data_IF_871945496706
#
_entry.id   IF_871945496706
#
_cell.length_a   1.000
_cell.length_b   1.000
_cell.length_c   1.000
_cell.angle_alpha   90.00
_cell.angle_beta   90.00
_cell.angle_gamma   90.00
#
_symmetry.space_group_name_H-M   'P 1'
#
loop_
_entity.id
_entity.type
_entity.pdbx_description
1 polymer ?
#
# COMPACT_ATOMS: atom_id res chain seq x y z
N UNK A 1 12.34 -11.71 -32.28
CA UNK A 1 11.42 -11.54 -33.31
C UNK A 1 10.82 -13.13 -34.35
N UNK A 2 9.75 -13.39 -34.25
CA UNK A 2 9.66 -14.63 -35.34
C UNK A 2 9.36 -13.78 -36.45
N UNK A 3 9.96 -14.33 -37.99
CA UNK A 3 9.65 -14.44 -39.06
C UNK A 3 8.14 -14.01 -39.15
N UNK A 4 7.02 -14.17 -38.88
CA UNK A 4 5.68 -14.06 -38.80
C UNK A 4 5.49 -12.50 -38.40
N UNK A 5 6.14 -11.79 -37.06
CA UNK A 5 6.10 -10.48 -36.80
C UNK A 5 6.24 -9.94 -37.65
N UNK A 6 7.68 -10.14 -38.05
CA UNK A 6 8.21 -9.13 -39.42
C UNK A 6 7.33 -8.98 -40.97
N UNK A 7 6.66 -10.13 -41.08
CA UNK A 7 5.96 -10.08 -42.24
C UNK A 7 4.38 -9.84 -42.24
N UNK A 8 4.33 -9.37 -40.44
CA UNK A 8 2.98 -8.83 -40.29
C UNK A 8 2.90 -7.34 -39.89
N UNK A 9 4.39 -6.66 -39.87
CA UNK A 9 4.64 -5.58 -39.41
C UNK A 9 4.76 -4.98 -41.64
N UNK A 10 5.61 -5.85 -42.01
CA UNK A 10 5.44 -5.77 -43.27
C UNK A 10 4.25 -5.45 -44.23
N UNK A 11 3.51 -6.05 -43.92
CA UNK A 11 1.98 -5.98 -44.30
C UNK A 11 0.93 -4.39 -43.98
N UNK A 12 1.29 -4.44 -42.80
CA UNK A 12 0.80 -3.13 -42.44
C UNK A 12 1.27 -1.71 -42.70
N UNK A 13 2.90 -1.81 -42.86
CA UNK A 13 3.32 -0.76 -43.67
C UNK A 13 3.07 -1.31 -44.94
N UNK A 14 2.94 -2.09 -45.51
CA UNK A 14 2.92 -1.85 -47.39
C UNK A 14 1.32 -0.75 -47.17
N UNK A 15 0.21 -1.53 -46.36
CA UNK A 15 -0.89 -0.64 -45.98
C UNK A 15 -1.29 0.39 -46.06
N UNK A 16 -0.37 0.91 -45.20
CA UNK A 16 0.27 2.37 -44.50
C UNK A 16 0.48 3.06 -45.99
N UNK A 17 1.49 2.55 -46.52
CA UNK A 17 1.74 3.10 -48.11
C UNK A 17 1.21 3.45 -49.48
N UNK A 18 0.10 2.42 -48.91
CA UNK A 18 -1.22 2.17 -50.21
C UNK A 18 -2.08 3.24 -49.76
N UNK A 19 -2.52 3.77 -48.41
CA UNK A 19 -3.55 4.91 -48.03
C UNK A 19 -2.76 5.63 -48.43
N UNK A 20 -1.81 6.45 -48.22
CA UNK A 20 -1.10 7.54 -48.44
C UNK A 20 -1.27 8.03 -49.59
N UNK A 21 -0.85 7.02 -50.53
CA UNK A 21 -0.69 6.90 -52.43
C UNK A 21 -2.57 7.47 -52.62
N UNK A 22 -3.09 6.33 -51.97
CA UNK A 22 -4.78 6.90 -52.25
C UNK A 22 -5.37 8.63 -51.80
N UNK A 23 -4.86 8.50 -50.51
CA UNK A 23 -5.26 9.81 -49.82
C UNK A 23 -4.57 11.01 -51.19
N UNK A 24 -3.13 10.80 -51.46
CA UNK A 24 -2.65 11.99 -52.48
C UNK A 24 -3.51 11.60 -53.52
N UNK A 25 -3.76 11.02 -54.01
CA UNK A 25 -4.86 10.67 -55.74
C UNK A 25 -6.12 10.86 -54.98
N UNK A 26 -6.83 11.11 -54.38
CA UNK A 26 -7.97 11.59 -53.74
C UNK A 26 -8.33 13.06 -53.33
N UNK A 27 -7.25 13.34 -53.17
CA UNK A 27 -7.05 15.36 -52.79
C UNK A 27 -6.89 15.74 -54.00
N UNK A 28 -5.86 15.15 -55.06
CA UNK A 28 -5.75 15.58 -56.40
C UNK A 28 -6.93 15.43 -57.41
N UNK A 29 -7.57 14.00 -56.84
CA UNK A 29 -9.26 14.13 -57.77
C UNK A 29 -10.32 14.95 -57.05
N UNK A 30 -10.35 15.31 -56.10
CA UNK A 30 -11.23 16.22 -55.42
C UNK A 30 -10.90 17.51 -55.97
N UNK A 31 -9.92 17.85 -55.75
CA UNK A 31 -9.28 19.26 -56.68
C UNK A 31 -10.08 19.29 -57.97
N UNK A 32 -9.70 17.94 -58.91
CA UNK A 32 -10.85 17.93 -60.31
C UNK A 32 -11.82 17.51 -60.42
N UNK A 33 -12.69 17.21 -59.28
CA UNK A 33 -13.79 17.08 -59.50
C UNK A 33 -15.03 18.23 -58.94
N UNK A 34 -14.07 19.41 -58.66
CA UNK A 34 -14.85 20.93 -57.98
C UNK A 34 -14.34 21.23 -59.30
N UNK A 35 -13.36 20.79 -60.07
CA UNK A 35 -13.32 21.58 -61.95
C UNK A 35 -14.54 20.71 -62.69
N UNK A 36 -14.91 19.58 -62.32
CA UNK A 36 -15.76 18.91 -63.90
C UNK A 36 -17.11 17.97 -63.41
N UNK A 37 -17.48 18.23 -62.53
CA UNK A 37 -18.91 17.45 -61.87
C UNK A 37 -19.18 16.47 -62.86
N UNK A 38 -18.61 15.02 -63.03
CA UNK A 38 -19.83 14.14 -63.15
C UNK A 38 -19.01 12.81 -62.27
N UNK A 39 -19.37 11.94 -61.97
CA UNK A 39 -18.93 10.61 -60.78
C UNK A 39 -18.43 9.43 -61.97
N UNK A 40 -16.89 8.65 -61.59
CA UNK A 40 -15.94 7.93 -62.75
C UNK A 40 -15.93 6.54 -62.57
N UNK A 41 -16.64 5.68 -63.55
CA UNK A 41 -16.47 4.00 -62.91
C UNK A 41 -15.27 3.38 -62.14
N UNK A 42 -14.68 3.97 -62.70
CA UNK A 42 -13.01 3.98 -62.28
C UNK A 42 -12.35 3.89 -60.59
N UNK A 43 -13.38 4.94 -59.90
CA UNK A 43 -13.65 4.43 -58.48
C UNK A 43 -14.62 3.75 -57.81
N UNK A 44 -15.36 2.91 -58.75
CA UNK A 44 -16.26 1.56 -57.67
C UNK A 44 -15.12 0.35 -58.00
N UNK A 45 -14.56 0.32 -59.12
CA UNK A 45 -13.34 -0.67 -59.41
C UNK A 45 -12.17 -0.42 -58.00
N UNK A 46 -11.50 0.77 -57.58
CA UNK A 46 -10.81 0.46 -56.86
C UNK A 46 -11.00 0.56 -55.73
N UNK A 47 -12.71 1.34 -55.09
CA UNK A 47 -13.54 0.51 -53.48
C UNK A 47 -13.57 -0.86 -53.93
N UNK A 48 -13.70 -1.50 -54.65
CA UNK A 48 -14.17 -2.80 -54.56
C UNK A 48 -12.74 -3.80 -54.06
N UNK A 49 -11.67 -3.07 -54.61
CA UNK A 49 -9.96 -3.80 -54.50
C UNK A 49 -9.92 -3.39 -53.15
N UNK A 50 -9.72 -2.05 -52.60
CA UNK A 50 -9.65 -1.65 -51.13
C UNK A 50 -10.32 -2.71 -49.86
N UNK A 51 -11.84 -2.49 -50.61
CA UNK A 51 -12.51 -3.60 -49.55
C UNK A 51 -12.29 -5.21 -49.61
N UNK A 52 -11.41 -5.57 -50.46
CA UNK A 52 -10.97 -6.71 -50.12
C UNK A 52 -9.90 -6.92 -49.88
N UNK A 53 -8.81 -5.78 -50.43
CA UNK A 53 -7.75 -5.62 -49.30
C UNK A 53 -7.99 -5.87 -47.48
N UNK A 54 -8.98 -4.64 -47.65
CA UNK A 54 -9.37 -4.78 -46.05
C UNK A 54 -9.67 -5.92 -45.28
N UNK A 55 -10.72 -6.39 -45.74
CA UNK A 55 -11.06 -7.93 -45.66
C UNK A 55 -10.00 -9.29 -45.30
N UNK A 56 -8.43 -9.06 -46.52
CA UNK A 56 -7.75 -9.32 -46.40
C UNK A 56 -6.87 -9.15 -44.72
N UNK A 57 -6.63 -7.56 -44.45
CA UNK A 57 -5.89 -7.67 -43.47
C UNK A 57 -6.73 -7.84 -41.93
N UNK A 58 -8.51 -7.93 -42.26
CA UNK A 58 -8.60 -8.23 -41.13
C UNK A 58 -9.00 -9.84 -40.56
N UNK A 59 -8.57 -10.44 -41.83
CA UNK A 59 -8.17 -12.13 -41.67
C UNK A 59 -6.83 -12.04 -41.15
N UNK A 60 -5.77 -11.31 -41.48
CA UNK A 60 -4.67 -11.06 -41.14
C UNK A 60 -4.01 -11.13 -39.50
N UNK A 61 -5.01 -9.90 -39.39
CA UNK A 61 -4.86 -8.97 -37.85
C UNK A 61 -5.54 -10.44 -37.06
N UNK A 62 -6.55 -11.33 -37.42
CA UNK A 62 -7.62 -11.93 -36.44
C UNK A 62 -6.51 -13.53 -36.37
N UNK A 63 -6.18 -13.91 -37.08
CA UNK A 63 -5.00 -14.72 -37.34
C UNK A 63 -4.15 -14.42 -36.31
N UNK A 64 -3.18 -13.10 -36.38
CA UNK A 64 -2.44 -13.02 -35.39
C UNK A 64 -3.04 -12.22 -34.17
N UNK A 65 -3.98 -12.45 -33.74
CA UNK A 65 -4.91 -12.32 -32.58
C UNK A 65 -4.88 -13.95 -32.14
N UNK A 66 -5.47 -14.63 -32.99
CA UNK A 66 -5.38 -15.90 -32.44
C UNK A 66 -4.18 -16.38 -32.24
N UNK A 67 -3.11 -16.11 -33.18
CA UNK A 67 -1.42 -16.63 -32.99
C UNK A 67 -1.22 -16.37 -31.70
N UNK A 68 -1.40 -14.71 -31.58
CA UNK A 68 -0.84 -14.43 -29.98
C UNK A 68 -1.86 -15.04 -28.79
N UNK A 69 -3.21 -15.26 -28.89
CA UNK A 69 -3.79 -15.99 -27.94
C UNK A 69 -3.09 -17.50 -27.88
N UNK A 70 -2.50 -18.00 -28.40
CA UNK A 70 -1.77 -19.69 -28.68
C UNK A 70 -0.42 -18.74 -27.96
N UNK A 71 -0.05 -18.03 -28.16
CA UNK A 71 1.06 -18.06 -27.41
C UNK A 71 0.76 -17.43 -26.06
N UNK A 72 0.00 -17.31 -25.20
CA UNK A 72 -0.42 -16.73 -23.91
C UNK A 72 -0.04 -18.00 -23.25
N UNK A 73 -0.18 -19.16 -23.75
CA UNK A 73 0.42 -20.14 -22.57
C UNK A 73 1.61 -20.64 -22.32
N UNK A 74 2.74 -19.43 -22.47
CA UNK A 74 3.72 -19.18 -21.83
C UNK A 74 3.23 -18.23 -21.38
N UNK A 75 3.04 -18.26 -19.74
CA UNK A 75 3.10 -17.43 -18.48
C UNK A 75 4.30 -17.04 -17.83
N UNK A 76 4.50 -15.69 -17.61
CA UNK A 76 5.85 -15.38 -16.48
C UNK A 76 5.20 -15.65 -15.28
N UNK A 77 5.71 -16.32 -14.29
CA UNK A 77 5.38 -16.52 -12.82
C UNK A 77 6.01 -15.00 -12.33
N UNK A 78 5.50 -14.74 -10.65
CA UNK A 78 5.62 -13.76 -9.89
C UNK A 78 7.53 -13.75 -9.86
N UNK A 79 8.16 -14.64 -10.38
CA UNK A 79 9.43 -14.82 -10.31
C UNK A 79 10.52 -14.26 -11.57
N UNK A 80 9.70 -14.21 -12.25
CA UNK A 80 10.01 -13.57 -13.79
C UNK A 80 10.50 -15.05 -14.73
N UNK A 81 10.13 -16.26 -14.76
CA UNK A 81 10.45 -17.54 -14.83
C UNK A 81 9.60 -17.86 -15.99
N UNK A 82 9.56 -18.00 -17.01
CA UNK A 82 8.88 -18.50 -18.29
C UNK A 82 8.61 -20.00 -18.12
N UNK A 83 6.97 -19.46 -17.72
CA UNK A 83 6.30 -20.88 -17.58
C UNK A 83 5.46 -21.38 -18.66
N UNK A 84 5.94 -22.40 -19.38
CA UNK A 84 5.37 -23.66 -19.81
C UNK A 84 4.16 -24.27 -19.34
N UNK A 85 2.29 -23.66 -19.57
CA UNK A 85 1.86 -24.63 -19.57
C UNK A 85 1.01 -25.59 -19.64
N UNK A 86 1.57 -26.06 -20.69
CA UNK A 86 1.48 -27.32 -21.21
C UNK A 86 2.42 -28.22 -20.47
N UNK A 87 3.27 -27.87 -20.45
CA UNK A 87 4.66 -29.09 -19.34
C UNK A 87 4.26 -29.32 -18.25
N UNK A 88 3.71 -27.89 -17.45
CA UNK A 88 2.64 -27.88 -16.05
C UNK A 88 1.61 -28.69 -16.10
N UNK A 89 0.87 -28.73 -17.31
CA UNK A 89 -0.15 -30.18 -17.50
C UNK A 89 -0.03 -31.24 -17.30
N UNK A 90 0.99 -31.77 -18.00
CA UNK A 90 2.05 -33.32 -18.04
C UNK A 90 2.50 -33.24 -17.03
N UNK A 91 3.09 -32.45 -15.90
CA UNK A 91 3.46 -32.66 -14.84
C UNK A 91 2.68 -33.01 -14.04
N UNK A 92 1.95 -32.37 -13.88
CA UNK A 92 0.54 -32.43 -12.96
C UNK A 92 0.00 -34.09 -13.48
N UNK A 93 -0.43 -34.46 -14.65
CA UNK A 93 -1.09 -35.91 -15.07
C UNK A 93 0.08 -37.06 -14.71
N UNK A 94 1.33 -36.44 -15.07
CA UNK A 94 2.15 -38.04 -14.76
C UNK A 94 2.56 -37.90 -13.18
N UNK A 95 2.37 -37.04 -12.27
CA UNK A 95 2.13 -37.19 -11.17
C UNK A 95 1.15 -37.64 -10.36
N UNK A 96 0.14 -37.68 -10.99
CA UNK A 96 -1.23 -38.23 -10.52
C UNK A 96 -1.44 -39.69 -10.88
N UNK A 97 -0.99 -39.99 -12.55
CA UNK A 97 -1.02 -41.28 -13.12
C UNK A 97 -0.12 -42.19 -12.15
N UNK A 98 1.00 -41.82 -12.06
CA UNK A 98 2.20 -42.61 -10.49
C UNK A 98 1.20 -42.76 -9.62
N UNK A 99 0.89 -41.80 -9.22
CA UNK A 99 -0.05 -42.38 -7.99
C UNK A 99 -1.02 -43.44 -7.65
N UNK A 100 -1.79 -43.60 -9.14
CA UNK A 100 -2.73 -44.41 -9.46
C UNK A 100 -2.36 -45.02 -10.11
N UNK A 101 -1.00 -45.90 -10.84
CA UNK A 101 -0.66 -47.26 -11.38
C UNK A 101 -1.04 -47.37 -12.89
N UNK A 102 -1.24 -45.99 -13.44
CA UNK A 102 -1.71 -45.99 -14.80
C UNK A 102 -0.83 -44.44 -15.80
N UNK A 103 -0.97 -45.29 -16.83
CA UNK A 103 -0.35 -44.92 -17.30
C UNK A 103 -0.79 -43.17 -17.80
N UNK A 104 0.13 -42.25 -18.04
CA UNK A 104 -0.37 -41.19 -18.55
C UNK A 104 -0.55 -40.56 -19.33
N UNK A 105 -1.74 -40.42 -20.38
CA UNK A 105 -2.08 -40.01 -21.47
C UNK A 105 -1.68 -38.52 -22.02
N UNK A 106 -1.48 -38.04 -23.42
CA UNK A 106 -1.49 -36.30 -23.50
C UNK A 106 -1.98 -35.44 -22.98
N UNK A 107 -2.01 -34.92 -21.82
CA UNK A 107 -2.84 -34.49 -20.97
C UNK A 107 -2.10 -32.66 -21.65
N UNK A 108 -3.62 -31.67 -22.13
CA UNK A 108 -3.04 -30.65 -22.73
C UNK A 108 -3.16 -29.55 -21.53
N UNK A 109 -2.70 -28.25 -21.63
CA UNK A 109 -3.39 -27.34 -21.01
C UNK A 109 -4.87 -26.91 -21.06
N UNK A 110 -5.43 -26.89 -22.30
CA UNK A 110 -6.58 -27.15 -22.49
C UNK A 110 -7.65 -28.19 -21.80
N UNK A 111 -7.51 -29.33 -21.13
CA UNK A 111 -8.30 -30.21 -20.85
C UNK A 111 -7.85 -29.92 -19.46
N UNK A 112 -6.83 -29.61 -19.19
CA UNK A 112 -6.49 -28.90 -17.44
C UNK A 112 -7.26 -27.93 -17.09
N UNK A 113 -7.60 -26.66 -18.30
CA UNK A 113 -8.48 -25.80 -17.88
C UNK A 113 -9.96 -26.64 -17.92
N UNK A 114 -10.54 -27.22 -18.98
CA UNK A 114 -11.79 -27.96 -18.73
C UNK A 114 -12.12 -28.29 -17.97
N UNK A 115 -11.05 -29.00 -16.70
CA UNK A 115 -11.52 -29.93 -16.01
C UNK A 115 -11.29 -29.03 -14.60
N UNK A 116 -10.81 -27.73 -14.47
CA UNK A 116 -11.11 -27.01 -13.39
C UNK A 116 -12.02 -26.32 -13.50
N UNK A 117 -12.72 -25.94 -14.90
CA UNK A 117 -13.75 -24.98 -14.79
C UNK A 117 -15.04 -26.36 -14.65
N UNK A 118 -14.68 -27.52 -14.46
CA UNK A 118 -16.22 -29.02 -14.68
C UNK A 118 -15.93 -28.88 -12.98
N UNK A 119 -14.91 -29.00 -12.22
CA UNK A 119 -14.52 -28.92 -10.70
C UNK A 119 -15.05 -27.55 -10.32
N UNK A 120 -15.19 -26.43 -10.79
CA UNK A 120 -15.71 -25.06 -10.09
C UNK A 120 -17.17 -24.88 -10.46
N UNK A 121 -17.80 -25.61 -11.43
CA UNK A 121 -19.35 -25.81 -11.53
C UNK A 121 -19.88 -27.04 -10.64
N UNK A 122 -19.11 -28.15 -10.41
CA UNK A 122 -19.37 -28.71 -9.26
C UNK A 122 -18.93 -28.35 -8.17
N UNK A 123 -18.23 -27.49 -7.45
CA UNK A 123 -18.23 -26.99 -6.27
C UNK A 123 -19.64 -25.78 -5.81
N UNK A 124 -20.27 -25.41 -6.61
CA UNK A 124 -20.92 -24.25 -7.19
C UNK A 124 -22.46 -25.12 -6.71
N UNK A 125 -22.74 -25.76 -7.68
CA UNK A 125 -23.99 -26.32 -8.18
C UNK A 125 -24.16 -27.97 -7.73
N UNK A 126 -23.15 -28.31 -7.57
CA UNK A 126 -23.28 -30.26 -7.45
C UNK A 126 -23.79 -30.84 -8.50
N UNK A 127 -23.66 -32.33 -8.31
CA UNK A 127 -23.27 -33.54 -9.59
C UNK A 127 -24.57 -33.21 -10.09
N UNK A 128 -26.00 -33.19 -9.52
CA UNK A 128 -26.91 -33.13 -10.43
C UNK A 128 -27.55 -31.89 -11.68
N UNK A 129 -26.07 -30.70 -11.56
CA UNK A 129 -26.37 -30.05 -12.85
C UNK A 129 -25.27 -29.84 -13.67
N UNK A 130 -24.95 -30.86 -13.40
CA UNK A 130 -23.25 -31.46 -14.47
C UNK A 130 -23.47 -31.16 -15.82
N UNK A 131 -23.61 -30.88 -16.86
CA UNK A 131 -23.75 -31.20 -18.44
C UNK A 131 -22.94 -32.73 -18.39
N UNK A 132 -23.09 -33.68 -19.23
CA UNK A 132 -22.24 -34.62 -19.74
C UNK A 132 -21.24 -34.47 -19.85
N UNK A 133 -20.79 -33.36 -20.51
CA UNK A 133 -19.21 -32.98 -21.18
C UNK A 133 -18.38 -32.37 -19.93
N UNK A 134 -18.66 -31.94 -18.66
CA UNK A 134 -18.38 -31.57 -17.48
C UNK A 134 -18.40 -32.80 -16.85
N UNK A 135 -19.22 -33.61 -16.79
CA UNK A 135 -19.13 -35.02 -15.86
C UNK A 135 -17.25 -35.90 -16.46
N UNK A 136 -17.44 -35.55 -18.01
CA UNK A 136 -16.90 -36.63 -18.95
C UNK A 136 -15.02 -36.25 -18.43
N UNK A 137 -15.25 -34.68 -18.15
CA UNK A 137 -13.96 -34.07 -17.66
C UNK A 137 -13.35 -34.20 -16.64
N UNK A 138 -14.29 -34.26 -15.86
CA UNK A 138 -14.10 -34.88 -14.01
C UNK A 138 -14.01 -36.27 -14.18
N UNK A 139 -14.31 -36.91 -14.76
CA UNK A 139 -14.12 -38.60 -14.75
C UNK A 139 -13.21 -39.06 -15.37
N UNK A 140 -12.41 -38.30 -16.11
CA UNK A 140 -11.02 -38.49 -16.59
C UNK A 140 -9.46 -38.77 -15.76
N UNK A 141 -10.18 -38.83 -14.06
CA UNK A 141 -9.38 -38.97 -12.77
C UNK A 141 -10.15 -39.38 -12.33
N UNK A 142 -11.02 -40.07 -12.19
CA UNK A 142 -11.92 -40.51 -11.15
C UNK A 142 -11.98 -41.76 -10.64
N UNK A 143 -11.17 -41.77 -9.26
CA UNK A 143 -11.53 -43.29 -8.51
C UNK A 143 -12.95 -43.10 -7.64
N UNK A 144 -13.61 -44.22 -7.47
CA UNK A 144 -14.96 -43.66 -7.12
C UNK A 144 -14.97 -43.58 -5.38
N UNK A 145 -13.69 -43.97 -4.94
CA UNK A 145 -13.38 -43.22 -3.51
C UNK A 145 -13.21 -42.23 -3.24
N UNK A 146 -13.29 -41.46 -4.56
CA UNK A 146 -13.31 -39.61 -3.65
C UNK A 146 -11.84 -38.90 -3.22
N UNK A 147 -11.16 -39.15 -4.03
CA UNK A 147 -9.65 -38.47 -3.93
C UNK A 147 -10.39 -37.32 -5.08
N UNK A 148 -10.77 -36.21 -4.32
CA UNK A 148 -11.00 -34.59 -4.89
C UNK A 148 -9.39 -34.04 -4.70
N UNK A 149 -8.69 -34.41 -5.91
CA UNK A 149 -7.54 -33.19 -6.12
C UNK A 149 -7.48 -32.13 -5.91
N UNK A 150 -7.43 -31.50 -4.70
CA UNK A 150 -7.28 -29.78 -4.74
C UNK A 150 -6.40 -29.36 -5.78
N UNK A 151 -7.00 -28.32 -6.58
CA UNK A 151 -6.34 -27.45 -7.81
C UNK A 151 -5.38 -26.95 -7.05
N UNK A 152 -3.98 -27.02 -7.74
CA UNK A 152 -2.72 -26.26 -6.93
C UNK A 152 -2.70 -25.13 -7.31
N UNK A 153 -3.72 -24.15 -8.22
CA UNK A 153 -4.07 -23.02 -7.90
C UNK A 153 -4.90 -22.11 -6.56
N UNK A 154 -5.42 -23.48 -6.07
CA UNK A 154 -6.59 -22.97 -5.20
C UNK A 154 -5.32 -22.75 -3.77
N UNK A 155 -4.36 -23.75 -3.72
CA UNK A 155 -3.51 -24.32 -2.58
C UNK A 155 -2.60 -23.25 -2.39
N UNK A 156 -1.87 -22.23 -2.93
CA UNK A 156 -1.12 -21.06 -3.23
C UNK A 156 -1.13 -19.90 -2.97
N UNK A 157 -2.88 -19.24 -2.70
CA UNK A 157 -3.42 -18.34 -2.92
C UNK A 157 -3.79 -17.49 -1.57
N UNK A 158 -3.03 -17.63 -0.67
CA UNK A 158 -3.44 -16.58 0.70
C UNK A 158 -4.07 -15.37 0.72
N UNK A 159 -5.43 -14.97 0.95
CA UNK A 159 -6.22 -13.74 0.95
C UNK A 159 -5.33 -12.66 2.09
N UNK A 160 -4.74 -12.33 2.07
CA UNK A 160 -4.23 -11.37 3.61
C UNK A 160 -5.12 -10.40 3.50
N UNK A 161 -5.75 -10.33 5.22
CA UNK A 161 -5.94 -9.15 6.13
C UNK A 161 -5.65 -7.85 5.58
N UNK A 162 -5.16 -7.07 5.33
CA UNK A 162 -4.95 -5.57 5.29
C UNK A 162 -5.26 -5.33 6.42
N UNK A 163 -4.40 -4.43 7.04
CA UNK A 163 -4.20 -4.22 8.11
C UNK A 163 -3.63 -2.45 7.91
N UNK A 164 -4.62 -1.68 8.50
CA UNK A 164 -4.31 0.17 8.67
C UNK A 164 -3.18 0.18 9.56
N UNK A 165 -2.18 0.88 9.33
CA UNK A 165 -0.95 1.53 10.07
C UNK A 165 -0.38 2.53 10.25
N UNK A 166 -0.63 3.35 11.29
CA UNK A 166 0.33 4.98 11.48
C UNK A 166 1.63 4.65 10.30
N UNK A 167 2.00 5.77 9.86
CA UNK A 167 3.48 5.47 8.92
C UNK A 167 4.56 6.28 10.08
N UNK A 168 4.74 6.30 11.44
CA UNK A 168 5.55 7.07 11.90
C UNK A 168 7.18 6.73 11.60
N UNK A 169 7.08 5.67 11.30
CA UNK A 169 8.89 5.68 11.18
C UNK A 169 9.01 6.45 9.94
N UNK A 170 8.53 6.74 8.84
CA UNK A 170 8.82 7.40 7.32
C UNK A 170 8.93 8.80 8.25
N UNK A 171 8.19 9.44 8.90
CA UNK A 171 8.55 10.92 9.89
C UNK A 171 9.52 11.44 10.71
N UNK A 172 9.47 10.43 11.84
CA UNK A 172 10.36 10.26 12.98
C UNK A 172 11.56 9.91 13.08
N UNK A 173 11.97 10.70 13.02
CA UNK A 173 14.27 10.50 13.37
C UNK A 173 14.44 9.25 14.40
N UNK A 174 15.19 8.20 13.66
CA UNK A 174 15.61 6.93 13.89
C UNK A 174 16.93 6.55 14.37
N UNK A 175 17.44 6.37 15.27
CA UNK A 175 18.48 6.01 15.76
C UNK A 175 18.53 4.61 16.10
N UNK A 176 19.91 4.05 15.83
CA UNK A 176 20.31 2.05 16.08
C UNK A 176 21.46 2.60 17.51
N UNK A 177 20.81 1.97 18.38
CA UNK A 177 21.67 2.33 19.88
C UNK A 177 22.51 0.30 20.01
N UNK A 178 23.18 0.55 20.54
CA UNK A 178 24.08 -1.16 21.32
C UNK A 178 23.58 -1.13 22.65
N UNK A 179 23.52 -0.03 23.51
CA UNK A 179 22.84 0.17 24.86
C UNK A 179 21.79 -0.11 25.35
N UNK A 180 21.38 -0.23 26.49
CA UNK A 180 19.77 -0.27 26.45
C UNK A 180 18.90 0.99 26.41
N UNK A 181 19.83 1.95 26.78
CA UNK A 181 18.79 3.61 26.19
C UNK A 181 19.42 4.45 25.69
N UNK A 182 18.96 5.70 24.73
CA UNK A 182 19.47 6.24 24.72
C UNK A 182 19.65 7.71 25.57
N UNK A 183 20.58 8.68 25.37
CA UNK A 183 20.56 9.30 26.78
C UNK A 183 21.20 11.00 26.15
N UNK A 184 20.39 11.63 25.90
CA UNK A 184 20.95 13.14 25.97
C UNK A 184 20.70 14.53 26.49
N UNK A 185 21.22 15.65 26.39
CA UNK A 185 20.66 16.17 26.95
C UNK A 185 19.83 17.74 26.04
N UNK A 186 19.24 18.60 26.56
CA UNK A 186 18.68 19.58 26.60
C UNK A 186 18.58 20.81 27.15
N UNK A 187 18.36 22.01 26.21
CA UNK A 187 18.47 23.49 27.05
C UNK A 187 17.29 23.45 28.00
N UNK A 188 17.30 24.44 28.97
CA UNK A 188 16.37 24.27 29.95
C UNK A 188 16.05 26.27 30.08
N UNK A 189 17.39 26.71 29.85
CA UNK A 189 17.28 28.04 30.30
C UNK A 189 18.24 28.99 29.12
N UNK A 190 18.08 30.11 28.63
CA UNK A 190 18.12 30.62 28.00
C UNK A 190 18.70 31.75 28.82
N UNK A 191 20.76 31.82 28.38
CA UNK A 191 21.14 32.77 29.44
C UNK A 191 20.92 34.10 28.70
N UNK A 192 20.23 35.37 29.86
CA UNK A 192 19.92 36.20 29.94
C UNK A 192 21.42 37.23 29.73
N UNK A 193 20.95 38.17 28.57
CA UNK A 193 21.98 39.67 28.18
C UNK A 193 20.71 41.00 28.31
N UNK A 194 21.98 41.88 29.06
CA UNK A 194 21.67 43.44 28.96
C UNK A 194 22.39 44.29 28.77
N UNK A 195 21.91 45.27 27.94
CA UNK A 195 22.45 46.37 27.56
C UNK A 195 22.67 47.68 28.75
N UNK A 196 24.18 48.06 29.44
CA UNK A 196 24.47 48.37 30.06
C UNK A 196 25.26 49.76 29.82
N UNK A 197 24.92 51.38 30.21
CA UNK A 197 26.03 52.59 29.98
C UNK A 197 27.11 52.47 30.23
N UNK A 198 28.05 53.26 29.91
CA UNK A 198 29.31 53.53 30.52
C UNK A 198 29.91 52.92 31.67
N UNK A 199 28.89 53.78 32.51
CA UNK A 199 29.35 53.67 34.24
C UNK A 199 28.28 53.59 34.83
N UNK A 200 27.76 52.52 34.35
CA UNK A 200 26.20 51.89 35.19
C UNK A 200 26.81 50.51 35.95
N UNK A 201 26.11 49.92 36.35
CA UNK A 201 26.58 49.03 37.51
C UNK A 201 25.87 47.16 36.33
N UNK A 202 26.52 46.40 36.38
CA UNK A 202 26.10 45.15 35.85
C UNK A 202 25.66 44.10 36.48
N UNK A 203 24.36 43.76 36.52
CA UNK A 203 23.56 42.78 37.31
C UNK A 203 24.54 41.43 36.92
N UNK A 204 24.78 40.69 37.96
CA UNK A 204 24.28 39.22 36.94
C UNK A 204 23.01 38.55 36.24
N UNK A 205 23.37 37.83 35.26
CA UNK A 205 22.60 37.38 34.60
C UNK A 205 22.39 35.31 35.00
N UNK A 206 21.01 35.23 33.90
CA UNK A 206 20.90 33.81 34.21
C UNK A 206 22.36 32.60 33.70
N UNK A 207 22.57 31.79 34.36
CA UNK A 207 23.20 30.92 33.74
C UNK A 207 22.06 29.88 33.08
N UNK A 208 22.95 29.38 31.72
CA UNK A 208 22.33 28.68 31.00
C UNK A 208 22.21 27.55 31.64
N UNK A 209 21.24 26.56 31.76
CA UNK A 209 20.69 24.96 32.12
C UNK A 209 20.70 23.99 31.38
N UNK A 210 21.11 22.83 31.98
CA UNK A 210 21.12 21.66 31.37
C UNK A 210 20.21 20.30 32.11
N UNK A 211 19.27 20.15 30.92
CA UNK A 211 18.34 18.83 31.20
C UNK A 211 18.77 17.92 30.56
N UNK A 212 18.86 16.38 30.98
CA UNK A 212 18.85 15.26 30.52
C UNK A 212 17.96 14.77 30.23
N UNK A 213 17.46 14.17 29.05
CA UNK A 213 16.64 13.29 28.59
C UNK A 213 17.05 11.47 28.14
N UNK A 214 16.16 10.72 28.59
CA UNK A 214 16.30 9.23 28.38
C UNK A 214 15.45 8.38 27.71
N UNK A 215 15.69 7.79 26.55
CA UNK A 215 14.82 6.87 25.70
C UNK A 215 15.26 5.08 26.53
N UNK A 216 14.33 5.10 26.81
CA UNK A 216 15.07 3.39 27.15
C UNK A 216 14.09 2.22 26.24
N UNK A 217 15.11 1.63 25.45
CA UNK A 217 14.55 0.25 24.59
C UNK A 217 13.60 -0.76 25.19
N UNK A 218 12.50 -0.80 24.87
CA UNK A 218 11.37 -1.93 25.43
C UNK A 218 11.33 -3.03 24.80
N UNK A 219 11.11 -4.31 25.73
CA UNK A 219 11.27 -5.17 24.28
C UNK A 219 9.56 -5.53 23.74
N UNK A 220 9.56 -6.16 23.17
CA UNK A 220 7.92 -6.76 22.27
C UNK A 220 8.14 -7.88 21.80
N UNK A 221 7.95 -8.97 22.09
CA UNK A 221 7.70 -10.28 21.82
C UNK A 221 6.63 -10.61 21.10
N UNK A 222 6.37 -12.10 20.68
CA UNK A 222 5.60 -12.69 19.81
C UNK A 222 5.79 -14.02 19.84
N UNK A 223 4.90 -15.11 20.23
CA UNK A 223 5.28 -16.46 20.79
C UNK A 223 3.97 -17.48 19.78
N UNK A 224 3.91 -17.29 18.15
CA UNK A 224 3.22 -17.79 17.69
C UNK A 224 3.54 -19.79 18.10
N UNK A 225 3.03 -20.57 17.94
CA UNK A 225 2.76 -21.52 17.82
C UNK A 225 2.32 -22.55 16.38
N UNK A 226 3.11 -23.30 16.20
CA UNK A 226 2.44 -24.46 15.06
C UNK A 226 2.38 -25.96 14.96
N UNK A 227 1.73 -27.04 14.87
CA UNK A 227 2.62 -28.64 14.74
C UNK A 227 3.15 -28.89 14.01
N UNK A 228 3.95 -29.65 14.57
CA UNK A 228 5.17 -30.43 13.73
C UNK A 228 4.80 -31.00 11.96
N UNK A 229 3.13 -31.81 11.69
CA UNK A 229 2.91 -32.40 11.24
C UNK A 229 2.22 -30.85 10.31
N UNK A 230 1.63 -29.89 10.46
CA UNK A 230 1.06 -28.84 9.60
C UNK A 230 2.73 -27.65 8.95
N UNK A 231 3.68 -28.05 9.94
CA UNK A 231 4.74 -27.55 8.95
C UNK A 231 5.48 -28.41 7.92
N UNK A 232 5.29 -29.76 7.92
CA UNK A 232 5.45 -30.66 7.10
C UNK A 232 4.59 -30.98 5.86
N UNK A 233 3.93 -30.94 6.46
CA UNK A 233 2.38 -31.49 5.21
C UNK A 233 1.95 -30.36 4.60
N UNK A 234 2.18 -28.71 4.89
CA UNK A 234 1.52 -27.61 4.14
C UNK A 234 2.23 -27.54 2.94
N UNK A 235 1.38 -27.23 1.76
CA UNK A 235 1.71 -26.68 0.82
C UNK A 235 2.53 -25.72 0.29
N UNK A 236 2.50 -24.73 1.68
CA UNK A 236 2.85 -23.48 1.41
C UNK A 236 4.02 -23.42 2.74
N UNK A 237 5.24 -22.42 2.90
CA UNK A 237 5.94 -22.04 3.95
C UNK A 237 5.18 -21.66 4.96
N UNK A 238 5.17 -22.17 5.42
CA UNK A 238 3.84 -21.90 6.91
C UNK A 238 4.93 -20.97 8.17
N UNK A 239 6.60 -21.11 7.90
CA UNK A 239 7.32 -20.33 9.04
C UNK A 239 7.28 -19.15 8.34
N UNK A 240 7.50 -19.15 6.85
CA UNK A 240 8.03 -17.42 6.21
C UNK A 240 6.47 -16.84 6.60
N UNK A 241 5.54 -17.87 6.09
CA UNK A 241 4.01 -16.76 6.46
C UNK A 241 3.69 -16.51 8.41
N UNK A 242 4.33 -17.21 8.81
CA UNK A 242 4.64 -16.82 10.17
C UNK A 242 5.41 -15.67 10.84
N UNK A 243 5.94 -15.64 10.06
CA UNK A 243 7.73 -14.38 9.99
C UNK A 243 6.67 -12.95 9.77
N UNK A 244 6.23 -13.07 8.76
CA UNK A 244 5.41 -12.16 8.40
C UNK A 244 4.32 -11.60 9.31
N UNK A 245 3.33 -12.39 9.21
CA UNK A 245 2.46 -11.98 10.35
C UNK A 245 2.74 -11.85 11.67
N UNK A 246 3.97 -12.03 11.92
CA UNK A 246 4.65 -11.49 13.41
C UNK A 246 5.23 -10.04 12.96
N UNK A 247 5.82 -10.18 12.11
CA UNK A 247 6.29 -8.64 11.53
C UNK A 247 5.60 -7.47 11.57
N UNK A 248 4.64 -7.65 10.93
CA UNK A 248 3.42 -7.17 10.52
C UNK A 248 2.53 -6.59 11.78
N UNK A 249 2.38 -7.45 12.96
CA UNK A 249 1.74 -7.57 13.97
C UNK A 249 2.82 -6.50 14.62
N UNK A 250 4.12 -6.23 14.47
CA UNK A 250 4.99 -5.73 15.65
C UNK A 250 5.01 -4.51 15.24
N UNK A 251 4.88 -4.08 13.86
CA UNK A 251 5.00 -2.73 13.23
C UNK A 251 3.59 -2.14 13.49
N UNK A 252 2.41 -2.46 13.62
CA UNK A 252 1.29 -2.09 13.95
C UNK A 252 1.28 -1.77 15.53
N UNK A 253 1.64 -2.56 16.44
CA UNK A 253 1.80 -2.52 17.87
C UNK A 253 3.33 -1.37 18.47
N UNK A 254 4.13 -1.45 17.20
CA UNK A 254 4.81 -0.07 17.21
C UNK A 254 4.18 1.10 17.46
N UNK A 255 3.35 0.87 16.20
CA UNK A 255 2.81 2.83 15.67
C UNK A 255 1.81 2.90 16.43
N UNK A 256 1.00 2.18 17.07
CA UNK A 256 -0.06 2.67 18.58
C UNK A 256 0.81 2.82 19.57
N UNK A 257 2.15 2.24 19.79
CA UNK A 257 2.79 2.46 21.05
C UNK A 257 3.35 3.84 20.59
N UNK A 258 3.59 4.43 19.83
CA UNK A 258 4.23 5.62 19.38
C UNK A 258 3.56 6.82 19.65
N UNK A 259 2.07 6.50 19.03
CA UNK A 259 0.91 7.58 19.08
C UNK A 259 0.46 7.54 20.98
N UNK A 260 -0.29 6.61 21.12
CA UNK A 260 -1.05 6.72 22.35
C UNK A 260 0.08 5.59 23.56
N UNK A 261 1.23 5.25 23.57
CA UNK A 261 1.94 4.36 24.21
C UNK A 261 2.28 5.04 25.87
N UNK A 262 2.21 4.51 27.07
CA UNK A 262 2.12 5.24 28.21
C UNK A 262 3.36 5.39 28.73
N UNK A 263 4.46 4.87 28.04
CA UNK A 263 5.81 4.67 28.52
C UNK A 263 6.15 4.03 29.57
N UNK A 264 5.43 2.72 29.86
CA UNK A 264 5.47 1.87 30.65
C UNK A 264 5.68 0.52 29.99
N UNK A 265 6.68 0.05 29.90
CA UNK A 265 7.44 -1.19 29.64
C UNK A 265 6.77 -1.26 27.64
N UNK A 266 6.69 0.15 27.31
CA UNK A 266 6.82 0.22 26.13
C UNK A 266 6.54 1.46 25.71
N UNK A 267 7.25 2.07 24.78
CA UNK A 267 7.10 3.50 24.19
C UNK A 267 6.62 4.39 24.37
N UNK A 268 6.99 5.38 24.45
CA UNK A 268 5.80 7.23 25.71
C UNK A 268 5.17 7.65 24.01
N UNK A 269 4.02 7.53 23.62
CA UNK A 269 3.28 8.42 23.00
C UNK A 269 2.94 9.49 22.64
N UNK A 270 3.26 10.51 21.88
CA UNK A 270 3.14 11.96 21.62
C UNK A 270 1.68 12.52 22.34
N UNK A 271 0.65 11.34 22.03
CA UNK A 271 -0.47 12.18 22.79
C UNK A 271 -0.14 12.10 24.41
N UNK A 272 0.48 11.44 25.08
CA UNK A 272 0.33 11.26 26.74
C UNK A 272 1.08 12.28 27.19
N UNK A 273 1.66 13.28 26.77
CA UNK A 273 2.24 14.29 27.21
C UNK A 273 1.06 15.10 27.50
N UNK A 274 1.31 15.55 29.13
CA UNK A 274 0.10 16.87 29.65
C UNK A 274 -0.03 18.45 28.60
N UNK A 275 -0.91 18.96 28.41
CA UNK A 275 -0.85 19.94 27.89
C UNK A 275 0.32 20.82 28.74
N UNK A 276 0.57 22.14 27.72
CA UNK A 276 1.16 23.29 28.58
C UNK A 276 2.43 23.76 27.59
N UNK A 277 2.50 25.24 27.57
CA UNK A 277 3.83 26.00 26.93
C UNK A 277 5.24 25.74 27.83
N UNK A 278 5.31 24.84 29.07
CA UNK A 278 6.60 24.90 30.00
C UNK A 278 7.08 23.77 29.52
N UNK A 279 8.27 23.86 28.88
CA UNK A 279 9.40 23.05 28.32
C UNK A 279 10.33 22.52 29.57
N UNK A 280 10.21 21.18 29.75
CA UNK A 280 10.39 20.29 28.81
C UNK A 280 8.76 19.62 29.42
N UNK A 281 8.20 19.00 28.66
CA UNK A 281 7.60 17.59 29.43
C UNK A 281 5.99 18.13 28.72
N UNK A 282 5.69 19.27 28.28
CA UNK A 282 4.18 19.41 28.43
C UNK A 282 4.09 19.98 26.43
N UNK A 283 2.61 19.85 26.05
CA UNK A 283 2.77 20.00 24.56
C UNK A 283 1.68 20.84 24.56
N UNK A 284 1.66 21.95 23.66
CA UNK A 284 0.57 23.11 23.51
C UNK A 284 -0.52 22.37 23.03
N UNK A 285 -1.32 22.43 23.50
CA UNK A 285 -3.28 21.84 22.48
C UNK A 285 -3.70 23.35 22.35
N UNK A 286 -4.25 23.05 21.22
CA UNK A 286 -5.36 23.89 21.16
C UNK A 286 -7.24 23.70 21.08
N UNK A 287 -7.81 24.10 22.03
CA UNK A 287 -9.31 23.04 21.83
C UNK A 287 -10.61 23.99 20.54
N UNK A 288 -10.93 23.25 20.15
CA UNK A 288 -11.87 23.13 18.99
C UNK A 288 -13.24 23.96 19.75
N UNK A 289 -13.42 23.92 20.56
CA UNK A 289 -14.01 25.16 21.42
C UNK A 289 -15.67 24.10 21.39
N UNK A 290 -15.95 22.99 20.73
CA UNK A 290 -17.07 22.08 20.48
C UNK A 290 -16.50 20.42 21.21
N UNK A 291 -17.32 19.87 21.67
CA UNK A 291 -17.01 18.69 22.49
C UNK A 291 -17.12 17.76 20.66
N UNK A 292 -16.44 16.78 20.86
CA UNK A 292 -16.28 16.08 19.22
C UNK A 292 -16.65 16.58 18.14
N UNK A 293 -16.19 17.80 17.83
CA UNK A 293 -16.68 18.22 16.46
C UNK A 293 -15.68 19.92 16.75
N UNK A 294 -15.77 20.33 15.11
CA UNK A 294 -14.94 21.38 15.16
C UNK A 294 -16.43 22.22 15.73
N UNK A 295 -16.12 23.62 15.74
CA UNK A 295 -16.58 24.67 16.20
C UNK A 295 -17.60 25.42 14.62
N UNK A 296 -19.11 25.70 14.79
CA UNK A 296 -19.91 26.08 13.74
C UNK A 296 -19.02 27.01 13.38
N UNK A 297 -19.62 26.71 11.88
CA UNK A 297 -19.40 27.98 10.77
C UNK A 297 -19.36 29.60 11.06
N UNK A 298 -18.42 30.56 10.98
CA UNK A 298 -17.16 30.68 10.29
C UNK A 298 -15.98 30.13 11.17
N UNK A 299 -16.03 29.90 12.26
CA UNK A 299 -14.65 29.63 12.91
C UNK A 299 -14.46 28.26 13.27
N UNK A 300 -14.65 27.26 12.79
CA UNK A 300 -14.92 26.24 12.64
C UNK A 300 -12.84 25.76 12.41
N UNK A 301 -12.46 26.52 10.82
CA UNK A 301 -11.44 26.55 10.65
C UNK A 301 -10.40 27.38 11.55
N UNK A 302 -10.28 28.31 12.24
CA UNK A 302 -9.71 28.94 13.12
C UNK A 302 -8.25 27.97 13.79
N UNK A 303 -9.04 26.85 14.11
CA UNK A 303 -8.29 26.44 15.54
C UNK A 303 -7.05 25.98 14.90
N UNK A 304 -7.13 25.29 13.21
CA UNK A 304 -6.67 24.99 12.40
C UNK A 304 -5.35 25.94 12.31
N UNK A 305 -5.59 27.05 11.99
CA UNK A 305 -5.03 28.22 12.07
C UNK A 305 -3.97 28.33 12.54
N UNK A 306 -4.65 28.51 14.64
CA UNK A 306 -3.96 28.78 15.47
C UNK A 306 -3.05 27.72 15.51
N UNK A 307 -3.48 26.53 15.79
CA UNK A 307 -2.33 25.08 15.69
C UNK A 307 -0.88 25.65 14.62
N UNK A 308 -1.31 25.44 13.55
CA UNK A 308 0.26 25.88 12.45
C UNK A 308 1.06 26.95 13.45
N UNK A 309 0.29 28.18 13.42
CA UNK A 309 1.18 29.30 13.77
C UNK A 309 1.96 29.46 15.13
N UNK A 310 0.84 28.89 16.20
CA UNK A 310 2.27 28.26 17.12
C UNK A 310 3.20 27.54 16.80
N UNK A 311 3.25 27.09 16.19
CA UNK A 311 4.65 26.70 15.57
C UNK A 311 5.57 27.32 15.30
N UNK A 312 6.77 27.59 16.00
CA UNK A 312 7.85 28.21 15.33
C UNK A 312 8.29 28.23 14.10
N UNK A 313 8.91 29.08 13.34
CA UNK A 313 9.00 29.46 11.80
C UNK A 313 9.63 28.13 11.32
N UNK A 314 10.99 27.86 12.22
CA UNK A 314 11.87 26.55 12.04
C UNK A 314 11.04 25.00 11.90
N UNK A 315 10.36 25.29 12.31
CA UNK A 315 9.16 23.84 12.76
C UNK A 315 8.38 23.88 11.92
N UNK A 316 7.69 25.41 11.26
CA UNK A 316 6.44 25.33 10.41
C UNK A 316 7.02 25.08 8.87
N UNK A 317 8.57 25.09 8.49
CA UNK A 317 8.86 24.60 6.89
C UNK A 317 8.72 23.10 6.51
N UNK A 318 8.99 22.24 7.85
CA UNK A 318 8.70 20.86 7.55
C UNK A 318 7.41 20.73 8.11
N UNK A 319 6.37 21.27 8.38
CA UNK A 319 5.27 21.01 9.39
C UNK A 319 4.42 19.93 8.60
N UNK A 320 4.02 18.84 8.95
CA UNK A 320 2.66 17.92 8.70
C UNK A 320 1.73 18.07 9.70
N UNK A 321 0.84 17.67 9.05
CA UNK A 321 -0.52 17.41 9.51
C UNK A 321 -0.57 15.81 9.87
N UNK A 322 -0.56 15.37 10.72
CA UNK A 322 -1.26 13.62 11.86
C UNK A 322 -2.41 13.90 11.98
N UNK A 323 -3.55 13.14 11.44
CA UNK A 323 -5.14 12.73 11.88
C UNK A 323 -5.19 11.10 11.30
N UNK A 324 -6.42 10.80 11.81
CA UNK A 324 -6.99 9.37 11.32
C UNK A 324 -7.92 10.12 9.87
N UNK A 325 -8.63 9.16 9.28
CA UNK A 325 -9.22 8.93 7.96
C UNK A 325 -10.82 9.49 8.88
N UNK A 326 -10.83 9.51 10.00
CA UNK A 326 -12.36 9.96 10.10
C UNK A 326 -12.03 11.91 10.72
N UNK A 327 -11.35 11.57 11.42
CA UNK A 327 -11.17 13.14 11.56
C UNK A 327 -10.67 14.14 10.18
N UNK A 328 -10.44 13.51 9.14
CA UNK A 328 -9.88 13.85 7.92
C UNK A 328 -11.34 14.37 7.12
N UNK A 329 -12.25 12.91 6.98
CA UNK A 329 -13.55 13.50 6.98
C UNK A 329 -14.04 14.36 7.39
N UNK A 330 -14.18 15.23 9.07
CA UNK A 330 -14.46 15.99 9.68
C UNK A 330 -14.19 17.51 8.89
N UNK A 331 -12.83 17.63 9.04
CA UNK A 331 -11.92 18.53 8.46
C UNK A 331 -11.67 18.93 6.78
N UNK A 332 -12.52 18.04 6.30
CA UNK A 332 -13.18 18.70 4.51
C UNK A 332 -14.19 18.42 4.71
N UNK A 333 -15.27 18.37 5.64
CA UNK A 333 -17.07 19.28 5.74
C UNK A 333 -16.81 20.23 6.50
N UNK A 334 -15.63 20.92 6.78
CA UNK A 334 -15.78 22.29 7.24
C UNK A 334 -16.22 23.40 5.85
N UNK A 335 -17.43 24.22 6.67
CA UNK A 335 -17.75 25.34 5.20
C UNK A 335 -18.28 26.54 5.62
N UNK A 336 -17.65 27.37 5.04
CA UNK A 336 -18.31 28.65 5.40
C UNK A 336 -19.21 29.14 5.36
N UNK A 337 -19.72 30.42 5.85
CA UNK A 337 -21.24 30.59 5.55
C UNK A 337 -21.89 30.35 4.65
N UNK A 338 -21.75 30.68 3.65
CA UNK A 338 -22.67 30.55 2.08
C UNK A 338 -22.26 28.42 1.81
N UNK A 339 -22.02 28.03 2.50
CA UNK A 339 -22.25 26.50 2.66
C UNK A 339 -21.20 25.67 1.56
N UNK A 340 -20.19 26.68 1.23
CA UNK A 340 -19.13 26.42 0.37
C UNK A 340 -18.09 25.77 1.27
N UNK A 341 -17.03 24.41 0.83
CA UNK A 341 -16.52 23.77 1.56
C UNK A 341 -15.07 24.42 1.38
N UNK A 342 -14.98 24.69 2.65
CA UNK A 342 -13.32 25.47 3.15
C UNK A 342 -12.13 24.76 2.60
N UNK A 343 -11.89 23.51 2.31
CA UNK A 343 -11.22 22.51 1.94
C UNK A 343 -11.39 21.70 0.48
N UNK A 344 -11.13 22.46 -0.75
CA UNK A 344 -11.13 21.92 -1.62
C UNK A 344 -9.85 21.24 -2.08
N UNK A 345 -9.67 20.11 -2.32
CA UNK A 345 -8.63 19.59 -2.82
C UNK A 345 -8.21 19.48 -4.30
N UNK A 346 -7.69 19.49 -5.05
CA UNK A 346 -7.66 20.10 -6.56
C UNK A 346 -7.67 18.48 -6.88
N UNK A 347 -8.69 18.49 -7.71
CA UNK A 347 -9.29 16.99 -8.56
C UNK A 347 -8.37 16.52 -9.69
N UNK A 348 -7.14 16.83 -9.43
CA UNK A 348 -6.05 16.85 -10.27
C UNK A 348 -5.48 15.39 -9.55
N UNK A 349 -5.12 14.71 -10.27
CA UNK A 349 -4.43 13.21 -10.17
C UNK A 349 -3.22 13.48 -9.92
N UNK A 350 -2.88 12.96 -8.61
CA UNK A 350 -1.06 12.80 -7.92
C UNK A 350 -0.45 14.01 -7.41
N UNK A 351 -1.33 15.03 -6.67
CA UNK A 351 -1.50 15.76 -5.55
C UNK A 351 -1.73 15.44 -4.83
N UNK A 352 -0.24 15.17 -3.19
CA UNK A 352 -1.03 14.62 -2.10
C UNK A 352 -1.88 15.88 -1.35
N UNK A 353 -2.65 14.95 -0.55
CA UNK A 353 -3.36 16.19 0.16
C UNK A 353 -2.67 17.28 1.35
N UNK A 354 -3.23 18.19 0.86
CA UNK A 354 -2.78 19.60 1.64
C UNK A 354 -3.26 20.23 2.24
N UNK A 355 -3.70 20.49 3.21
CA UNK A 355 -4.14 21.67 4.33
C UNK A 355 -3.57 22.59 4.55
N UNK A 356 -3.87 23.79 4.43
CA UNK A 356 -3.12 25.20 4.52
C UNK A 356 -1.99 25.46 4.09
N UNK A 357 -1.40 24.89 2.77
CA UNK A 357 -0.22 24.41 2.07
C UNK A 357 0.76 23.43 2.62
N UNK A 358 0.52 22.97 3.42
CA UNK A 358 1.07 21.36 4.38
C UNK A 358 1.04 20.22 4.25
N UNK A 359 1.42 19.24 3.80
CA UNK A 359 1.19 18.01 3.86
C UNK A 359 0.03 16.96 5.12
N UNK A 360 -0.86 16.59 4.72
CA UNK A 360 -1.30 15.35 5.95
C UNK A 360 -1.12 13.95 5.26
N UNK A 361 -0.25 13.64 6.42
CA UNK A 361 -0.33 11.91 6.71
C UNK A 361 -1.72 11.28 7.25
N UNK A 362 -2.32 10.36 6.70
CA UNK A 362 -3.04 9.05 7.46
C UNK A 362 -2.33 8.54 8.69
N UNK A 363 -2.57 8.73 9.99
CA UNK A 363 -2.84 7.96 11.28
C UNK A 363 -3.70 7.29 11.84
N UNK A 364 -3.99 6.32 11.35
CA UNK A 364 -5.07 5.53 11.66
C UNK A 364 -4.92 5.31 13.86
N UNK A 365 -3.83 5.04 13.93
CA UNK A 365 -4.01 4.96 15.62
C UNK A 365 -4.12 6.43 16.12
N UNK A 366 -4.13 7.03 15.64
CA UNK A 366 -4.81 8.48 15.94
C UNK A 366 -6.26 8.29 16.94
N UNK A 367 -6.90 8.80 17.89
CA UNK A 367 -8.19 8.82 18.01
C UNK A 367 -9.24 9.21 17.45
N UNK A 368 -10.06 8.44 17.26
CA UNK A 368 -11.49 9.34 16.21
C UNK A 368 -11.62 10.67 17.32
N UNK A 369 -12.65 11.08 16.39
CA UNK A 369 -12.94 12.45 16.96
C UNK A 369 -14.63 12.34 18.29
N UNK A 370 -13.53 12.50 19.27
CA UNK A 370 -14.70 12.29 20.34
C UNK A 370 -14.41 13.77 21.37
N UNK A 371 -15.41 13.75 22.44
CA UNK A 371 -15.32 14.68 23.88
C UNK A 371 -13.79 14.34 24.24
N UNK A 372 -13.36 15.18 24.16
CA UNK A 372 -11.64 15.54 25.20
C UNK A 372 -10.77 14.50 24.05
N UNK A 373 -10.87 13.99 22.94
CA UNK A 373 -9.91 13.63 22.41
C UNK A 373 -8.92 14.50 21.54
N UNK A 374 -7.86 13.92 21.61
CA UNK A 374 -6.60 14.54 20.64
C UNK A 374 -6.37 14.01 19.74
N UNK A 375 -7.25 14.46 18.44
CA UNK A 375 -7.49 13.53 17.18
C UNK A 375 -6.56 13.92 16.04
N UNK A 376 -5.61 15.47 16.51
CA UNK A 376 -4.88 16.09 15.38
C UNK A 376 -4.01 16.15 16.13
N UNK A 377 -2.79 16.01 15.02
CA UNK A 377 -1.32 16.75 15.95
C UNK A 377 -0.79 17.48 13.91
N UNK A 378 -0.17 18.96 14.53
CA UNK A 378 0.70 19.27 13.80
C UNK A 378 2.32 19.41 13.84
N UNK A 379 2.86 19.56 13.29
CA UNK A 379 4.56 19.87 13.50
C UNK A 379 5.53 19.01 12.25
N UNK A 380 6.46 19.26 13.21
CA UNK A 380 8.10 18.30 12.21
C UNK A 380 8.34 17.57 13.39
N UNK A 381 7.16 16.41 13.27
CA UNK A 381 7.67 14.55 13.39
C UNK A 381 9.17 14.38 13.69
N UNK A 382 9.94 14.48 12.99
CA UNK A 382 11.84 14.33 12.70
C UNK A 382 12.46 15.30 13.69
N UNK A 383 12.08 16.19 14.14
CA UNK A 383 12.39 16.72 15.27
C UNK A 383 11.69 16.80 16.65
N UNK A 384 10.26 16.37 16.54
CA UNK A 384 9.88 16.47 17.34
C UNK A 384 9.79 14.70 18.34
N UNK A 385 9.94 13.70 17.73
CA UNK A 385 9.96 12.19 18.00
C UNK A 385 11.11 11.58 17.49
N UNK A 386 11.93 10.49 18.52
CA UNK A 386 12.76 10.16 18.46
C UNK A 386 12.59 8.85 18.50
N UNK A 387 12.26 7.89 17.65
CA UNK A 387 12.73 6.08 17.60
C UNK A 387 14.20 5.66 18.10
N UNK A 388 14.05 4.89 18.97
CA UNK A 388 15.18 4.40 19.61
C UNK A 388 14.87 2.46 19.06
N UNK A 389 16.20 2.06 18.01
CA UNK A 389 15.89 0.63 17.33
C UNK A 389 16.98 0.20 18.31
N UNK A 390 16.97 -0.93 19.09
CA UNK A 390 18.07 -1.98 19.26
C UNK A 390 17.91 -3.31 19.49
N UNK A 391 19.23 -3.66 18.01
CA UNK A 391 19.24 -5.16 16.86
C UNK A 391 17.08 -5.35 16.78
N UNK A 392 17.99 -5.68 15.65
CA UNK A 392 16.68 -6.42 14.70
C UNK A 392 15.78 -6.61 15.37
N UNK A 393 14.74 -7.44 14.22
CA UNK A 393 13.70 -8.77 14.79
C UNK A 393 14.78 -9.98 14.91
N UNK A 394 14.50 -10.71 15.60
CA UNK A 394 14.95 -12.07 16.39
C UNK A 394 13.84 -13.00 16.18
N UNK A 395 14.12 -14.51 15.37
CA UNK A 395 13.60 -15.55 15.54
C UNK A 395 14.13 -16.82 16.19
N UNK A 396 13.83 -17.40 17.30
CA UNK A 396 14.40 -18.44 17.60
C UNK A 396 12.89 -19.26 17.59
N UNK A 397 13.46 -20.57 16.75
CA UNK A 397 12.47 -21.71 16.67
C UNK A 397 12.76 -22.64 17.63
N UNK A 398 11.80 -22.97 18.89
CA UNK A 398 12.02 -24.11 19.71
C UNK A 398 10.61 -25.10 19.45
N UNK A 399 11.51 -26.42 19.08
CA UNK A 399 10.86 -27.87 19.16
C UNK A 399 10.78 -28.20 20.10
N UNK A 400 11.17 -28.06 21.36
CA UNK A 400 11.56 -28.75 22.69
C UNK A 400 10.66 -28.13 23.43
N UNK A 401 9.85 -27.35 23.82
CA UNK A 401 9.28 -26.58 25.11
C UNK A 401 8.05 -26.72 24.85
N UNK A 402 7.43 -26.77 23.99
CA UNK A 402 5.72 -26.82 23.73
C UNK A 402 5.17 -28.30 23.13
N UNK A 403 5.61 -29.39 23.08
CA UNK A 403 5.61 -30.95 22.28
C UNK A 403 3.77 -30.92 22.03
N UNK A 404 3.21 -31.15 21.52
CA UNK A 404 3.71 -31.26 20.23
C UNK A 404 3.83 -30.27 18.93
N UNK A 405 3.75 -29.40 19.62
CA UNK A 405 4.27 -27.88 18.74
C UNK A 405 5.32 -27.37 18.42
N UNK A 406 5.46 -26.54 18.12
CA UNK A 406 6.62 -25.79 17.32
C UNK A 406 6.80 -24.81 17.68
N UNK A 407 7.49 -23.89 18.65
CA UNK A 407 7.37 -22.15 18.91
C UNK A 407 7.89 -21.54 17.97
N UNK A 408 7.70 -20.46 17.67
CA UNK A 408 8.43 -18.92 16.94
C UNK A 408 8.71 -17.96 17.97
N UNK A 409 9.54 -18.47 19.13
CA UNK A 409 9.48 -17.39 19.62
C UNK A 409 10.32 -15.88 18.97
N UNK A 410 9.74 -15.20 18.73
CA UNK A 410 10.24 -13.75 17.99
C UNK A 410 10.05 -12.63 19.08
N UNK A 411 11.41 -11.98 19.12
CA UNK A 411 11.70 -10.46 19.68
C UNK A 411 12.06 -9.20 19.15
N UNK A 412 12.36 -8.09 19.34
CA UNK A 412 12.01 -6.54 18.99
C UNK A 412 12.75 -5.84 20.05
N UNK A 413 13.48 -5.19 20.30
CA UNK A 413 13.56 -4.23 20.99
C UNK A 413 13.57 -2.98 20.22
N UNK A 414 12.38 -1.73 21.05
CA UNK A 414 12.46 -0.93 20.25
C UNK A 414 12.12 0.43 21.49
N UNK A 415 12.45 1.64 21.57
CA UNK A 415 12.21 2.45 22.35
C UNK A 415 11.60 3.86 21.49
N UNK A 416 10.86 4.98 22.00
CA UNK A 416 10.37 5.87 21.44
C UNK A 416 10.12 7.27 22.43
N UNK A 417 10.11 8.28 22.33
CA UNK A 417 9.79 9.17 23.24
C UNK A 417 9.76 10.74 22.92
N UNK A 418 9.68 12.12 22.52
CA UNK A 418 9.47 12.84 22.43
C UNK A 418 10.39 13.95 23.41
N UNK A 419 11.42 14.67 21.95
CA UNK A 419 13.05 14.81 22.64
C UNK A 419 12.44 16.68 22.43
N UNK A 420 11.71 16.40 21.00
CA UNK A 420 11.77 18.35 21.34
C UNK A 420 10.09 18.14 21.25
N UNK A 421 9.32 19.16 22.37
CA UNK A 421 8.11 19.41 22.46
C UNK A 421 7.46 20.82 22.19
N UNK A 422 8.27 21.76 21.42
CA UNK A 422 8.29 22.49 20.92
C UNK A 422 7.22 22.53 18.91
N UNK A 423 8.48 21.40 18.99
CA UNK A 423 7.93 20.69 17.62
C UNK A 423 7.07 20.35 16.73
N UNK A 424 5.68 20.23 17.90
CA UNK A 424 4.66 19.41 17.83
C UNK A 424 4.04 20.20 18.19
N UNK A 425 2.55 20.56 17.81
CA UNK A 425 1.25 20.95 18.65
C UNK A 425 0.05 20.10 18.28
N UNK A 426 -0.79 19.99 19.22
CA UNK A 426 -1.91 19.04 19.09
C UNK A 426 -3.15 20.12 19.35
N UNK A 427 -4.40 19.15 18.48
CA UNK A 427 -5.70 19.63 18.87
C UNK A 427 -6.56 18.72 19.27
N UNK A 428 -7.57 19.39 20.65
CA UNK A 428 -8.16 18.72 21.43
C UNK A 428 -9.77 18.61 20.85
N UNK A 429 -10.79 17.90 20.69
CA UNK A 429 -12.05 18.05 20.73
C UNK A 429 -12.46 18.39 21.93
N UNK A 430 -12.49 19.70 22.45
CA UNK A 430 -13.13 19.88 24.12
C UNK A 430 -13.65 21.34 23.40
N UNK A 431 -14.56 21.56 24.63
CA UNK A 431 -15.70 23.03 24.51
C UNK A 431 -14.78 23.76 25.67
#
# INVERSE_FOLDING_TARGET
MSEEIKKAIGAVDALHAGFEEFKKANDERLAQIEKKGSADVVTEAKLQKIEADLEKAQKIADEAVLASKRQSRIVTDERGEVVDLDRKAQEWASMNARRRGAVAGSFGAAEMDGYKAAFDTFLRKGEEVMGPDERKALSVGTDPDGGYVVNPDLSGRIVMKVFETSPMRAYASIQVISSDALEGLFDLNEASSGWVGETDSRAETNTPQLGKWRIPAHELYAKPKATQKLLDDASINMEAWLASKVAEKFARDEANAFVVGNGVNKPRGFLTFPSGTTLPGTIERFDTGVNGAFAAAPNGGDVLINALYGLKQQYRANATWFMNRATLKLTRKLKDTDGAYLWSPGIAAGQPASLLGYPVASFEDMPDPATDSLSIAVGDMREAYQIVDRLGIRTLRDPYSAKPYVEFYTTKRVGGDVVNFEALKLIEFTA
#
